data_IF_589253134601
#
_entry.id   IF_589253134601
#
_cell.length_a   1.000
_cell.length_b   1.000
_cell.length_c   1.000
_cell.angle_alpha   90.00
_cell.angle_beta   90.00
_cell.angle_gamma   90.00
#
_symmetry.space_group_name_H-M   'P 1'
#
loop_
_entity.id
_entity.type
_entity.pdbx_description
1 polymer ?
#
# COMPACT_ATOMS: atom_id res chain seq x y z
N UNK A 1 -17.64 6.21 -0.76
CA UNK A 1 -17.23 5.68 -2.26
C UNK A 1 -15.91 5.70 -2.13
N UNK A 2 -15.28 7.14 -2.04
CA UNK A 2 -13.75 7.29 -1.94
C UNK A 2 -12.59 5.90 -1.19
N UNK A 3 -12.98 5.30 -0.08
CA UNK A 3 -12.28 4.32 0.26
C UNK A 3 -12.24 3.44 -0.50
N UNK A 4 -13.24 3.01 -1.33
CA UNK A 4 -13.04 1.39 -1.90
C UNK A 4 -11.94 1.76 -3.44
N UNK A 5 -12.62 3.30 -4.26
CA UNK A 5 -11.61 3.22 -5.11
C UNK A 5 -9.67 3.92 -4.84
N UNK A 6 -9.63 3.51 -3.40
CA UNK A 6 -8.53 3.66 -2.35
C UNK A 6 -7.43 2.68 -2.65
N UNK A 7 -8.69 1.42 -2.14
CA UNK A 7 -8.19 0.20 -2.03
C UNK A 7 -7.77 -0.27 -3.77
N UNK A 8 -8.80 0.10 -4.54
CA UNK A 8 -8.18 -1.20 -5.42
C UNK A 8 -7.70 -0.50 -6.41
N UNK A 9 -7.02 1.36 -6.23
CA UNK A 9 -6.15 1.61 -6.84
C UNK A 9 -4.53 1.16 -6.05
N UNK A 10 -4.53 1.08 -4.77
CA UNK A 10 -3.35 0.34 -4.14
C UNK A 10 -2.95 -1.13 -4.47
N UNK A 11 -4.17 -2.08 -4.76
CA UNK A 11 -4.30 -3.30 -5.09
C UNK A 11 -3.86 -3.12 -6.54
N UNK A 12 -4.08 -2.51 -7.10
CA UNK A 12 -3.79 -1.89 -9.23
C UNK A 12 -2.38 -1.87 -9.00
N UNK A 13 -1.84 -0.70 -8.30
CA UNK A 13 -0.25 -0.51 -7.94
C UNK A 13 0.43 -1.44 -7.48
N UNK A 14 0.24 -2.30 -7.03
CA UNK A 14 0.92 -3.46 -6.09
C UNK A 14 0.95 -4.67 -7.34
N UNK A 15 0.25 -4.96 -8.02
CA UNK A 15 0.12 -5.75 -9.23
C UNK A 15 1.22 -4.99 -9.97
N UNK A 16 1.83 -3.89 -10.41
CA UNK A 16 2.29 -3.32 -11.40
C UNK A 16 3.91 -3.88 -10.52
N UNK A 17 4.50 -3.26 -9.41
CA UNK A 17 5.42 -3.60 -8.60
C UNK A 17 5.90 -5.02 -8.56
N UNK A 18 4.95 -6.00 -8.66
CA UNK A 18 4.78 -7.09 -7.86
C UNK A 18 4.92 -7.81 -9.42
N UNK A 19 5.63 -8.69 -9.64
CA UNK A 19 4.98 -10.11 -10.07
C UNK A 19 4.75 -11.34 -9.33
N UNK A 20 5.48 -11.31 -8.63
CA UNK A 20 4.93 -12.20 -7.66
C UNK A 20 3.52 -12.44 -6.90
N UNK A 21 2.80 -13.35 -6.95
CA UNK A 21 1.27 -12.88 -6.87
C UNK A 21 1.28 -13.31 -4.89
N UNK A 22 2.11 -13.60 -4.25
CA UNK A 22 2.49 -13.69 -3.07
C UNK A 22 2.70 -12.61 -2.69
N UNK A 23 3.45 -11.44 -3.23
CA UNK A 23 3.79 -10.21 -2.58
C UNK A 23 2.62 -9.19 -3.09
N UNK A 24 1.86 -9.52 -3.97
CA UNK A 24 0.73 -8.76 -4.39
C UNK A 24 0.00 -8.62 -3.45
N UNK A 25 -0.58 -9.81 -2.35
CA UNK A 25 -1.13 -10.18 -1.50
C UNK A 25 -0.36 -9.69 0.19
N UNK A 26 0.52 -10.53 0.22
CA UNK A 26 1.24 -10.19 1.05
C UNK A 26 2.20 -9.09 2.24
N UNK A 27 2.66 -8.37 0.96
CA UNK A 27 3.17 -7.08 0.86
C UNK A 27 2.31 -6.11 2.08
N UNK A 28 1.11 -6.10 1.86
CA UNK A 28 -0.01 -5.03 2.34
C UNK A 28 -0.29 -5.76 3.75
N UNK A 29 0.09 -7.10 4.27
CA UNK A 29 -0.23 -7.75 5.35
C UNK A 29 0.85 -8.08 6.25
N UNK A 30 2.41 -7.17 5.65
CA UNK A 30 3.60 -7.58 6.28
C UNK A 30 4.01 -6.07 6.80
N UNK A 31 4.36 -6.71 8.06
CA UNK A 31 4.79 -5.34 8.58
C UNK A 31 6.05 -4.88 8.05
N UNK A 32 5.52 -3.40 8.02
CA UNK A 32 6.50 -2.31 7.18
C UNK A 32 7.21 -1.54 8.32
N UNK A 33 8.49 -1.36 8.32
CA UNK A 33 9.81 -0.83 8.74
C UNK A 33 10.44 0.73 8.33
N UNK A 34 9.81 0.49 7.48
CA UNK A 34 9.46 2.10 6.80
C UNK A 34 9.14 3.36 7.77
N UNK A 35 9.81 4.51 8.15
CA UNK A 35 9.17 5.20 9.41
C UNK A 35 8.05 5.48 9.16
N UNK A 36 7.14 5.87 7.90
CA UNK A 36 5.44 6.29 7.91
C UNK A 36 4.73 4.52 8.34
N UNK A 37 5.02 3.41 8.54
CA UNK A 37 4.68 2.47 8.88
C UNK A 37 5.00 2.10 10.04
N UNK A 38 6.12 2.59 10.57
CA UNK A 38 6.62 2.34 12.26
C UNK A 38 6.50 0.61 12.70
N UNK A 39 6.62 -0.12 12.17
CA UNK A 39 6.61 -1.85 12.47
C UNK A 39 4.96 -2.23 11.45
N UNK A 40 4.03 -1.49 11.33
CA UNK A 40 2.70 -1.77 11.07
C UNK A 40 3.16 -2.12 9.97
N UNK A 41 1.95 -3.25 9.07
CA UNK A 41 1.36 -3.50 8.08
C UNK A 41 0.83 -2.64 7.32
N UNK A 42 0.53 -2.27 6.03
CA UNK A 42 -0.08 -1.03 5.10
C UNK A 42 -1.28 -1.37 5.08
N UNK A 43 -2.14 -2.42 5.25
CA UNK A 43 -3.16 -3.09 5.83
C UNK A 43 -3.97 -2.36 6.83
N UNK A 44 -3.03 -2.89 8.49
CA UNK A 44 -3.50 -2.21 9.55
C UNK A 44 -3.61 -0.77 9.41
N UNK A 45 -2.57 0.45 8.90
CA UNK A 45 -2.71 1.41 8.61
C UNK A 45 -3.77 2.07 7.51
N UNK A 46 -4.52 1.50 6.76
CA UNK A 46 -5.82 0.94 6.02
C UNK A 46 -7.03 1.07 6.88
N UNK A 47 -7.00 -0.03 7.45
CA UNK A 47 -7.85 0.04 8.63
C UNK A 47 -8.05 0.50 9.72
N UNK A 48 -7.43 1.52 10.19
CA UNK A 48 -7.73 2.70 11.22
C UNK A 48 -9.01 3.79 10.98
N UNK A 49 -9.23 3.57 9.28
CA UNK A 49 -10.73 4.08 9.02
C UNK A 49 -10.32 5.79 7.98
N UNK A 50 -8.73 6.53 8.39
CA UNK A 50 -8.59 7.70 8.38
C UNK A 50 -8.39 7.54 6.50
N UNK A 51 -8.74 8.79 5.69
CA UNK A 51 -8.35 8.95 4.73
C UNK A 51 -6.59 9.10 3.98
N UNK A 52 -6.44 9.86 5.21
CA UNK A 52 -5.23 10.75 4.75
C UNK A 52 -4.25 9.35 4.91
N UNK A 53 -4.23 8.37 5.95
CA UNK A 53 -3.49 7.02 6.10
C UNK A 53 -4.06 5.99 4.47
N UNK A 54 -5.02 5.89 3.90
CA UNK A 54 -5.02 5.62 2.59
C UNK A 54 -3.96 6.18 1.63
N UNK A 55 -4.87 7.19 1.74
CA UNK A 55 -3.77 8.26 0.70
C UNK A 55 -2.04 8.16 0.60
N UNK A 56 -1.82 8.25 1.99
CA UNK A 56 -0.11 8.13 1.75
C UNK A 56 0.46 6.78 1.77
N UNK A 57 -0.61 5.49 1.89
CA UNK A 57 0.21 4.16 1.67
C UNK A 57 0.06 4.14 0.11
N UNK A 58 -0.84 4.35 -0.24
CA UNK A 58 -0.77 4.44 -1.82
C UNK A 58 -0.07 5.23 -2.41
N UNK A 59 0.53 6.74 -2.04
CA UNK A 59 1.43 7.43 -2.43
C UNK A 59 3.12 7.04 -2.45
N UNK A 60 3.30 6.04 -0.98
CA UNK A 60 4.26 5.81 -1.18
C UNK A 60 4.97 4.67 -2.58
N UNK A 61 3.57 3.72 -2.52
CA UNK A 61 3.11 2.08 -3.15
C UNK A 61 3.54 3.06 -4.46
N UNK A 62 3.02 3.88 -4.92
CA UNK A 62 3.23 5.28 -6.68
C UNK A 62 4.55 5.33 -6.37
N UNK A 63 5.32 5.98 -5.15
CA UNK A 63 6.84 5.78 -5.35
C UNK A 63 7.52 5.03 -5.64
N UNK A 64 6.84 3.86 -5.29
CA UNK A 64 7.69 2.28 -5.55
C UNK A 64 8.12 2.39 -7.06
N UNK A 65 7.00 2.44 -7.71
CA UNK A 65 6.45 2.56 -8.98
C UNK A 65 7.28 3.08 -9.59
N UNK A 66 7.73 4.60 -9.53
CA UNK A 66 8.32 5.55 -10.07
C UNK A 66 9.98 5.70 -9.76
N UNK A 67 10.53 4.90 -8.82
CA UNK A 67 11.67 4.75 -8.55
C UNK A 67 12.29 3.60 -9.55
N UNK A 68 11.46 3.26 -10.46
CA UNK A 68 12.07 1.67 -11.16
C UNK A 68 12.49 1.84 -12.42
N UNK A 69 13.14 3.07 -12.58
CA UNK A 69 13.90 3.82 -13.92
C UNK A 69 15.16 4.02 -13.95
#
# INVERSE_FOLDING_TARGET
MQRISFILNIHAALRLVFDNPENVYGFAAMANENEFFNGRSPLEIMSQGDMISLYETFRRIDVLRGAQW
#
